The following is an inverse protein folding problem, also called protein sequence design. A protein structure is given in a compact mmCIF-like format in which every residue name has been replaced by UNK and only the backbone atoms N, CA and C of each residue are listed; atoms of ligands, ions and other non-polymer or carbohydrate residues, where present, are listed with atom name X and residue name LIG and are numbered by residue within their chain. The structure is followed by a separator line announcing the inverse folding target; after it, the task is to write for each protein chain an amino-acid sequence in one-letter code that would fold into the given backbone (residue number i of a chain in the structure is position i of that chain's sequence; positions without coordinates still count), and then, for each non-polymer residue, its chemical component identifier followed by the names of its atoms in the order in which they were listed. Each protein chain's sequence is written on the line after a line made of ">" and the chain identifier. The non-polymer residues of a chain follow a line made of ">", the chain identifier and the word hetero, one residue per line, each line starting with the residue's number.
data_IF_742141179844
#
_entry.id   IF_742141179844
#
_cell.length_a   1.000
_cell.length_b   1.000
_cell.length_c   1.000
_cell.angle_alpha   90.00
_cell.angle_beta   90.00
_cell.angle_gamma   90.00
#
_symmetry.space_group_name_H-M   'P 1'
#
loop_
_entity.id
_entity.type
_entity.pdbx_description
1 polymer ?
#
# COMPACT_ATOMS: atom_id res chain seq x y z
N UNK A 1 1.33 -24.47 31.65
CA UNK A 1 0.46 -23.63 30.25
C UNK A 1 0.74 -22.28 29.94
N UNK A 2 1.41 -21.43 29.34
CA UNK A 2 0.97 -20.16 29.04
C UNK A 2 0.59 -19.81 27.47
N UNK A 3 0.04 -20.19 26.90
CA UNK A 3 -0.39 -19.74 25.25
C UNK A 3 -0.66 -18.40 25.16
N UNK A 4 -0.23 -17.83 24.67
CA UNK A 4 -0.51 -16.32 23.95
C UNK A 4 0.16 -15.86 22.77
N UNK A 5 0.10 -16.52 21.46
CA UNK A 5 -0.02 -16.01 20.51
C UNK A 5 0.85 -14.84 19.85
N UNK A 6 1.87 -15.05 19.54
CA UNK A 6 2.49 -13.99 18.60
C UNK A 6 1.97 -13.31 17.88
N UNK A 7 0.54 -12.97 17.61
CA UNK A 7 0.14 -11.67 16.67
C UNK A 7 1.42 -11.02 16.18
N UNK A 8 2.27 -11.20 15.07
CA UNK A 8 3.20 -10.83 14.27
C UNK A 8 2.23 -9.52 14.03
N UNK A 9 3.00 -8.30 14.43
CA UNK A 9 2.93 -6.31 13.91
C UNK A 9 2.61 -6.67 12.75
N UNK A 10 2.28 -7.05 11.99
CA UNK A 10 2.46 -7.02 10.63
C UNK A 10 0.70 -7.33 10.04
N UNK A 11 0.24 -8.28 10.65
CA UNK A 11 -1.01 -8.83 10.32
C UNK A 11 -2.03 -7.32 10.76
N UNK A 12 -1.34 -6.66 11.69
CA UNK A 12 -2.54 -5.46 12.10
C UNK A 12 -2.33 -4.33 11.04
N UNK A 13 -0.89 -4.20 10.73
CA UNK A 13 -0.65 -3.18 9.59
C UNK A 13 -1.38 -3.27 8.01
N UNK A 14 -1.66 -4.99 7.48
CA UNK A 14 -2.24 -4.70 6.47
C UNK A 14 -3.76 -4.86 6.32
N UNK A 15 -4.29 -4.87 7.62
CA UNK A 15 -5.70 -4.62 7.88
C UNK A 15 -5.90 -3.17 7.79
N UNK A 16 -4.82 -2.47 8.24
CA UNK A 16 -5.19 -0.91 8.20
C UNK A 16 -5.30 -0.37 6.85
N UNK A 17 -4.36 -0.93 6.03
CA UNK A 17 -4.16 -0.55 4.54
C UNK A 17 -5.79 -1.03 3.31
N UNK A 18 -6.08 -1.95 3.80
CA UNK A 18 -7.41 -2.19 3.35
C UNK A 18 -8.88 -1.32 3.38
N UNK A 19 -8.53 -0.49 4.34
CA UNK A 19 -9.70 0.08 4.58
C UNK A 19 -9.06 1.66 4.10
N UNK A 20 -8.45 2.07 3.20
CA UNK A 20 -7.75 3.31 2.40
C UNK A 20 -7.95 3.19 1.41
N UNK A 21 -9.31 4.07 1.23
CA UNK A 21 -9.38 4.18 -0.03
C UNK A 21 -8.43 5.02 -1.03
N UNK A 22 -8.13 4.45 -2.27
CA UNK A 22 -7.32 4.81 -3.14
C UNK A 22 -8.11 5.47 -4.73
N UNK A 23 -7.84 6.17 -5.21
CA UNK A 23 -8.01 7.15 -6.07
C UNK A 23 -7.97 5.98 -7.76
N UNK A 24 -8.64 6.05 -8.63
CA UNK A 24 -7.96 5.29 -9.69
C UNK A 24 -7.17 6.17 -10.52
N UNK A 25 -7.33 7.28 -10.70
CA UNK A 25 -6.43 8.04 -11.48
C UNK A 25 -5.49 7.70 -11.14
N UNK A 26 -4.85 7.80 -9.62
CA UNK A 26 -3.64 7.84 -9.24
C UNK A 26 -2.81 6.39 -9.77
N UNK A 27 -3.64 5.14 -9.13
CA UNK A 27 -3.43 3.87 -10.25
C UNK A 27 -2.95 3.75 -10.79
N UNK A 28 -3.92 4.29 -12.35
CA UNK A 28 -3.51 4.43 -13.61
C UNK A 28 -2.23 5.21 -14.09
N UNK A 29 -2.04 6.47 -13.42
CA UNK A 29 -1.01 7.21 -13.48
C UNK A 29 0.33 6.45 -13.06
N UNK A 30 0.83 5.87 -11.98
CA UNK A 30 1.58 4.78 -11.49
C UNK A 30 1.93 3.93 -12.14
N UNK A 31 1.07 2.90 -12.91
CA UNK A 31 1.06 2.31 -13.33
C UNK A 31 1.63 2.44 -15.10
N UNK A 32 1.17 3.27 -15.29
CA UNK A 32 1.49 3.91 -16.65
C UNK A 32 2.88 4.75 -16.54
N UNK A 33 3.19 5.08 -15.79
CA UNK A 33 4.35 5.51 -15.92
C UNK A 33 5.96 5.19 -15.24
N UNK A 34 5.57 4.08 -14.39
CA UNK A 34 6.42 3.42 -13.96
C UNK A 34 6.88 1.39 -14.32
N UNK A 35 5.70 1.48 -15.33
CA UNK A 35 5.36 -0.26 -15.59
C UNK A 35 5.51 -0.59 -14.82
N UNK A 36 4.80 -0.59 -13.64
CA UNK A 36 4.44 -1.51 -12.40
C UNK A 36 2.87 -1.84 -12.46
N UNK A 37 2.69 -3.39 -12.36
CA UNK A 37 1.51 -4.26 -12.00
C UNK A 37 0.21 -2.94 -11.11
N UNK A 38 -0.99 -3.21 -11.54
CA UNK A 38 -1.80 -2.03 -10.98
C UNK A 38 -2.14 -2.73 -9.59
N UNK A 39 -1.58 -4.11 -8.85
CA UNK A 39 -1.81 -4.68 -7.87
C UNK A 39 -1.00 -4.24 -6.80
N UNK A 40 0.73 -3.90 -7.53
CA UNK A 40 1.80 -3.14 -6.93
C UNK A 40 1.46 -1.36 -6.68
N UNK A 41 0.99 -0.87 -8.11
CA UNK A 41 0.29 0.63 -7.69
C UNK A 41 -0.41 0.66 -6.74
N UNK A 42 -1.60 -0.15 -6.47
CA UNK A 42 -2.38 -0.15 -5.24
C UNK A 42 -1.96 -0.14 -3.96
N UNK A 43 -1.24 -1.06 -4.30
CA UNK A 43 -0.27 -1.36 -2.65
C UNK A 43 0.57 -0.01 -2.22
N UNK A 44 1.33 0.28 -3.34
CA UNK A 44 2.09 1.73 -2.59
C UNK A 44 1.12 2.56 -2.38
N UNK A 45 0.01 2.77 -3.26
CA UNK A 45 -1.03 4.22 -2.87
C UNK A 45 -1.55 3.58 -1.60
N UNK A 46 -1.89 2.55 -0.62
CA UNK A 46 -2.50 2.77 0.33
C UNK A 46 -1.44 2.20 1.35
N UNK A 47 -0.44 2.12 1.21
CA UNK A 47 0.87 2.46 2.20
C UNK A 47 0.94 3.61 2.42
N UNK A 48 1.25 4.46 1.43
CA UNK A 48 1.18 5.99 1.50
C UNK A 48 -0.31 6.66 1.83
N UNK A 49 -1.27 6.36 1.94
CA UNK A 49 -2.52 6.29 2.84
C UNK A 49 -3.29 7.46 1.79
N UNK A 50 -3.08 7.08 0.68
CA UNK A 50 -3.45 7.44 -0.60
C UNK A 50 -2.83 9.03 -1.20
N UNK A 51 -2.00 9.40 -0.84
CA UNK A 51 -0.50 10.47 -1.04
C UNK A 51 0.00 9.74 -2.28
N UNK A 52 -0.30 9.81 -3.49
CA UNK A 52 0.38 9.65 -4.81
C UNK A 52 1.92 10.14 -4.97
N UNK A 53 2.16 11.57 -4.39
CA UNK A 53 4.06 12.23 -4.58
C UNK A 53 4.49 11.48 -3.56
N UNK A 54 3.96 10.92 -2.38
CA UNK A 54 4.52 10.31 -1.23
C UNK A 54 4.74 8.85 -1.89
N UNK A 55 3.88 7.97 -2.20
CA UNK A 55 3.99 6.60 -2.95
C UNK A 55 4.70 6.53 -4.30
N UNK A 56 4.86 7.64 -5.28
CA UNK A 56 5.89 7.66 -6.21
C UNK A 56 7.05 8.45 -5.52
N UNK A 57 7.27 9.04 -4.45
CA UNK A 57 8.79 9.03 -3.73
C UNK A 57 9.42 8.05 -3.18
N UNK A 58 8.17 7.01 -2.48
CA UNK A 58 8.87 5.60 -1.93
C UNK A 58 9.54 4.49 -3.01
N UNK A 59 8.70 4.88 -4.25
CA UNK A 59 8.70 3.48 -5.44
C UNK A 59 10.10 4.21 -6.20
N UNK A 60 10.33 5.19 -6.12
CA UNK A 60 12.27 5.96 -6.86
C UNK A 60 12.92 5.29 -5.66
N UNK A 61 12.96 5.25 -4.48
CA UNK A 61 14.03 5.93 -3.98
C UNK A 61 14.72 3.76 -3.78
#
# INVERSE_FOLDING_TARGET
>A
MLGKSSVSKKDAAEKELLNVKVQEADVVLIVDELDLERREAERALRQARGDVVKALCELVR
#
